data_IF_397029364685
#
_entry.id   IF_397029364685
#
_cell.length_a   1.000
_cell.length_b   1.000
_cell.length_c   1.000
_cell.angle_alpha   90.00
_cell.angle_beta   90.00
_cell.angle_gamma   90.00
#
_symmetry.space_group_name_H-M   'P 1'
#
loop_
_entity.id
_entity.type
_entity.pdbx_description
1 polymer ?
#
# COMPACT_ATOMS: atom_id res chain seq x y z
N UNK A 1 -12.24 38.62 -34.82
CA UNK A 1 -12.47 37.84 -33.56
C UNK A 1 -12.97 36.51 -33.89
N UNK A 2 -12.17 35.97 -34.10
CA UNK A 2 -12.77 33.84 -34.18
C UNK A 2 -11.37 32.58 -33.97
N UNK A 3 -10.11 33.41 -33.23
CA UNK A 3 -8.52 32.80 -33.55
C UNK A 3 -8.18 32.58 -32.06
N UNK A 4 -8.76 32.60 -31.04
CA UNK A 4 -8.53 32.55 -29.87
C UNK A 4 -8.92 31.37 -28.98
N UNK A 5 -10.06 30.37 -29.13
CA UNK A 5 -11.08 30.15 -28.35
C UNK A 5 -10.72 28.07 -28.86
N UNK A 6 -9.70 27.81 -29.01
CA UNK A 6 -8.76 26.50 -29.69
C UNK A 6 -8.27 25.82 -28.88
N UNK A 7 -7.03 26.36 -28.39
CA UNK A 7 -5.70 25.88 -27.51
C UNK A 7 -5.89 25.29 -26.11
N UNK A 8 -7.26 25.83 -25.90
CA UNK A 8 -7.70 25.00 -24.08
C UNK A 8 -7.52 23.49 -23.73
N UNK A 9 -7.90 22.73 -24.61
CA UNK A 9 -8.15 21.11 -23.67
C UNK A 9 -7.77 19.91 -24.77
N UNK A 10 -6.25 20.54 -25.05
CA UNK A 10 -5.42 19.36 -25.71
C UNK A 10 -3.96 19.16 -24.62
N UNK A 11 -4.08 19.89 -23.31
CA UNK A 11 -3.73 19.26 -22.30
C UNK A 11 -3.79 18.16 -21.50
N UNK A 12 -4.60 17.38 -22.14
CA UNK A 12 -4.98 16.59 -20.60
C UNK A 12 -5.08 15.08 -20.78
N UNK A 13 -4.23 14.07 -20.03
CA UNK A 13 -4.16 13.34 -19.79
C UNK A 13 -2.97 12.11 -21.12
N UNK A 14 -1.80 12.07 -20.52
CA UNK A 14 -1.12 11.38 -20.80
C UNK A 14 -0.04 10.91 -19.10
N UNK A 15 -1.22 10.61 -18.27
CA UNK A 15 -0.76 9.62 -17.46
C UNK A 15 -0.53 8.30 -17.86
N UNK A 16 0.26 7.79 -18.48
CA UNK A 16 0.12 6.21 -18.70
C UNK A 16 1.01 5.26 -17.06
N UNK A 17 -0.07 4.76 -16.20
CA UNK A 17 0.38 4.22 -14.95
C UNK A 17 1.16 2.95 -15.84
N UNK A 18 2.20 2.85 -15.04
CA UNK A 18 2.95 1.64 -15.39
C UNK A 18 2.14 0.83 -14.20
N UNK A 19 0.81 0.09 -14.70
CA UNK A 19 0.50 -1.25 -13.91
C UNK A 19 1.51 -2.34 -13.99
N UNK A 20 2.25 -2.85 -12.85
CA UNK A 20 2.43 -4.13 -12.68
C UNK A 20 1.79 -5.67 -13.23
N UNK A 21 2.04 -6.59 -13.67
CA UNK A 21 1.56 -8.16 -13.99
C UNK A 21 0.51 -8.35 -12.34
N UNK A 22 -0.72 -8.23 -12.54
CA UNK A 22 -1.36 -8.49 -11.36
C UNK A 22 -1.50 -9.84 -11.26
N UNK A 23 -0.93 -10.79 -11.93
CA UNK A 23 -1.33 -12.27 -11.90
C UNK A 23 -0.41 -12.81 -11.26
N UNK A 24 1.02 -12.49 -11.07
CA UNK A 24 2.30 -13.39 -11.29
C UNK A 24 2.07 -13.64 -9.58
N UNK A 25 2.68 -14.65 -8.95
CA UNK A 25 3.11 -15.40 -8.30
C UNK A 25 3.28 -14.30 -6.76
N UNK A 26 4.00 -13.16 -6.86
CA UNK A 26 4.47 -11.82 -6.53
C UNK A 26 3.41 -11.25 -5.85
N UNK A 27 2.48 -10.93 -6.93
CA UNK A 27 1.44 -10.15 -7.02
C UNK A 27 0.47 -10.62 -6.04
N UNK A 28 0.13 -12.11 -5.86
CA UNK A 28 -0.60 -12.87 -5.20
C UNK A 28 -0.36 -12.95 -3.51
N UNK A 29 1.08 -13.23 -3.60
CA UNK A 29 1.67 -13.42 -1.75
C UNK A 29 1.72 -11.86 -1.14
N UNK A 30 1.54 -10.39 -2.08
CA UNK A 30 1.68 -9.32 -1.89
C UNK A 30 -0.13 -8.95 -1.24
N UNK A 31 -0.66 -9.49 -2.04
CA UNK A 31 -2.27 -9.83 -1.31
C UNK A 31 -2.37 -9.94 -0.41
N UNK A 32 -1.95 -11.42 -0.39
CA UNK A 32 -2.61 -12.27 0.42
C UNK A 32 -1.38 -11.79 1.86
N UNK A 33 -0.60 -11.66 1.86
CA UNK A 33 0.12 -10.58 3.08
C UNK A 33 -0.26 -9.39 3.69
N UNK A 34 -0.91 -8.53 2.20
CA UNK A 34 -1.64 -7.46 2.97
C UNK A 34 -2.57 -7.36 3.36
N UNK A 35 -3.54 -8.12 3.34
CA UNK A 35 -5.38 -9.00 4.20
C UNK A 35 -5.10 -9.41 5.14
N UNK A 36 -3.99 -10.51 5.16
CA UNK A 36 -3.55 -10.96 6.73
C UNK A 36 -3.03 -9.87 7.79
N UNK A 37 -2.34 -9.07 6.82
CA UNK A 37 -1.89 -8.34 8.22
C UNK A 37 -3.14 -7.00 8.59
N UNK A 38 -3.26 -6.75 7.95
CA UNK A 38 -4.48 -5.92 7.87
C UNK A 38 -5.62 -6.21 8.98
N UNK A 39 -6.01 -7.50 8.97
CA UNK A 39 -6.06 -7.74 9.88
C UNK A 39 -5.36 -8.43 11.63
N UNK A 40 -4.66 -8.58 11.72
CA UNK A 40 -3.67 -8.68 12.66
C UNK A 40 -3.83 -7.34 13.24
N UNK A 41 -3.37 -6.03 12.60
CA UNK A 41 -3.07 -4.75 12.63
C UNK A 41 -4.43 -3.88 13.35
N UNK A 42 -6.08 -4.95 12.54
CA UNK A 42 -6.76 -4.28 13.27
C UNK A 42 -7.27 -4.66 14.71
N UNK A 43 -7.10 -6.44 14.80
CA UNK A 43 -7.04 -6.82 15.58
C UNK A 43 -6.21 -6.33 17.45
N UNK A 44 -4.86 -6.01 16.88
CA UNK A 44 -3.89 -5.02 17.45
C UNK A 44 -4.64 -4.37 18.22
N UNK A 45 -5.50 -3.36 17.03
CA UNK A 45 -6.34 -1.93 17.38
C UNK A 45 -7.17 -2.33 18.53
N UNK A 46 -8.06 -3.01 18.39
CA UNK A 46 -9.34 -3.36 19.32
C UNK A 46 -9.01 -4.02 20.40
N UNK A 47 -7.86 -4.72 20.89
CA UNK A 47 -6.92 -4.99 21.73
C UNK A 47 -6.33 -3.63 22.51
N UNK A 48 -6.43 -2.25 22.17
CA UNK A 48 -6.06 -1.19 22.35
C UNK A 48 -4.64 -0.91 22.60
N UNK A 49 -3.72 -1.33 21.31
CA UNK A 49 -2.47 -1.62 20.95
C UNK A 49 -2.23 -0.63 20.20
N UNK A 50 -3.33 0.28 19.52
CA UNK A 50 -3.46 1.57 18.68
C UNK A 50 -2.27 2.66 19.19
N UNK A 51 -2.31 2.91 20.05
CA UNK A 51 -0.83 3.97 21.11
C UNK A 51 0.02 3.62 20.88
N UNK A 52 0.76 2.36 20.27
CA UNK A 52 2.04 2.23 21.09
C UNK A 52 2.87 2.69 19.43
N UNK A 53 3.64 3.22 19.69
CA UNK A 53 5.17 3.03 18.92
C UNK A 53 4.78 2.11 17.29
N UNK A 54 4.80 1.06 18.22
CA UNK A 54 4.94 -0.14 17.16
C UNK A 54 3.92 -0.36 15.96
N UNK A 55 3.19 0.00 17.10
CA UNK A 55 1.79 -0.33 15.77
C UNK A 55 1.86 0.80 15.46
N UNK A 56 1.97 1.98 15.08
CA UNK A 56 2.44 3.40 14.39
C UNK A 56 3.18 2.83 13.22
N UNK A 57 4.53 2.74 13.67
CA UNK A 57 5.24 1.69 12.20
C UNK A 57 4.99 0.45 11.83
N UNK A 58 4.11 -0.53 12.25
CA UNK A 58 3.42 -1.16 11.50
C UNK A 58 2.15 -0.76 10.38
N UNK A 59 1.36 -0.01 11.29
CA UNK A 59 0.35 0.66 10.37
C UNK A 59 1.12 1.54 8.96
N UNK A 60 2.51 2.52 8.87
CA UNK A 60 2.93 3.55 7.81
C UNK A 60 3.68 2.26 7.20
N UNK A 61 4.25 0.91 7.40
CA UNK A 61 4.64 -0.07 6.88
C UNK A 61 3.81 -0.66 6.18
N UNK A 62 2.17 -0.62 6.24
CA UNK A 62 1.22 -1.63 5.53
C UNK A 62 0.89 -0.31 4.58
N UNK A 63 0.88 0.45 5.09
CA UNK A 63 0.38 2.21 4.02
C UNK A 63 1.17 2.24 2.56
N UNK A 64 2.44 1.95 2.84
CA UNK A 64 3.92 1.90 2.35
C UNK A 64 3.80 0.73 0.94
N UNK A 65 3.60 0.01 1.86
CA UNK A 65 3.17 -1.67 1.37
C UNK A 65 2.20 -2.07 0.19
N UNK A 66 0.95 -1.38 0.23
CA UNK A 66 -0.15 -1.09 -0.06
C UNK A 66 0.65 -0.25 -2.12
N UNK A 67 0.64 1.01 -1.36
CA UNK A 67 1.16 1.56 -2.68
C UNK A 67 2.20 0.80 -3.17
N UNK A 68 3.03 0.37 -2.91
CA UNK A 68 3.83 -0.62 -3.76
C UNK A 68 3.30 -1.81 -4.33
N UNK A 69 2.53 -2.31 -4.36
CA UNK A 69 1.51 -3.05 -4.55
C UNK A 69 0.50 -2.64 -5.56
N UNK A 70 -0.13 -1.49 -5.71
CA UNK A 70 -0.66 -0.83 -6.58
C UNK A 70 0.17 -0.30 -7.71
N UNK A 71 1.45 -0.08 -7.67
CA UNK A 71 2.96 0.39 -8.83
C UNK A 71 3.14 -1.07 -9.16
N UNK A 72 3.07 -2.22 -8.60
CA UNK A 72 3.65 -3.89 -9.04
C UNK A 72 4.95 -4.22 -8.66
N UNK A 73 5.37 -3.15 -7.68
CA UNK A 73 6.79 -3.34 -6.77
C UNK A 73 6.46 -4.29 -5.89
N UNK A 74 5.88 -5.53 -6.23
CA UNK A 74 5.36 -6.92 -5.25
C UNK A 74 6.57 -7.20 -4.19
N UNK A 75 8.06 -7.49 -4.63
CA UNK A 75 9.04 -8.04 -4.12
C UNK A 75 8.95 -6.94 -2.49
N UNK A 76 9.23 -5.75 -2.95
CA UNK A 76 9.15 -4.38 -1.98
C UNK A 76 8.10 -4.67 -0.75
N UNK A 77 6.37 -4.87 -1.78
CA UNK A 77 5.27 -4.73 -1.07
C UNK A 77 5.23 -6.48 0.53
N UNK A 78 5.90 -7.33 0.05
CA UNK A 78 6.04 -8.57 0.94
C UNK A 78 7.19 -8.43 1.66
N UNK A 79 8.30 -7.76 1.54
CA UNK A 79 9.64 -7.30 2.65
C UNK A 79 8.64 -6.37 3.70
N UNK A 80 7.78 -5.49 3.27
CA UNK A 80 6.92 -4.59 4.40
C UNK A 80 6.32 -5.39 5.25
N UNK A 81 5.24 -6.19 4.08
CA UNK A 81 4.36 -6.65 5.09
C UNK A 81 4.67 -7.19 5.71
N UNK A 82 5.72 -8.08 5.82
CA UNK A 82 6.73 -9.28 6.58
C UNK A 82 7.39 -8.46 7.58
N UNK A 83 7.48 -7.19 7.77
CA UNK A 83 8.02 -6.01 8.63
C UNK A 83 7.03 -5.49 9.45
N UNK A 84 5.96 -4.93 8.78
CA UNK A 84 4.99 -4.95 9.97
C UNK A 84 4.56 -5.83 10.50
N UNK A 85 4.09 -6.92 9.88
CA UNK A 85 3.61 -8.20 10.64
C UNK A 85 4.62 -8.31 12.26
N UNK A 86 5.96 -7.82 12.04
CA UNK A 86 6.65 -8.10 13.30
C UNK A 86 6.70 -7.32 13.92
N UNK A 87 5.91 -5.84 14.00
CA UNK A 87 5.95 -4.71 14.26
C UNK A 87 4.58 -4.94 15.29
N UNK A 88 3.10 -5.59 14.38
CA UNK A 88 2.09 -5.82 15.37
C UNK A 88 2.46 -6.57 16.23
N UNK A 89 3.36 -8.02 16.41
CA UNK A 89 3.79 -8.62 17.28
C UNK A 89 4.23 -7.72 18.50
N UNK A 90 5.38 -6.89 17.66
CA UNK A 90 5.52 -6.11 19.12
C UNK A 90 5.07 -5.38 19.56
N UNK A 91 3.81 -4.60 19.23
CA UNK A 91 3.26 -3.90 19.82
C UNK A 91 2.51 -4.83 20.98
N UNK A 92 2.06 -6.04 21.08
CA UNK A 92 1.39 -6.32 22.18
C UNK A 92 2.28 -7.16 23.14
N UNK A 93 3.50 -6.74 23.24
CA UNK A 93 4.32 -7.33 23.95
C UNK A 93 4.59 -5.96 24.95
#
# INVERSE_FOLDING_TARGET
MRLKLFLLPLAFFVITACAGNPESNAARQCERGLKTAYQELDFAKAKGFSGTMEYTKAASLLTAAKVQSEFGKYPNCIDKVERARAYIRLSQK
#
